data_IF_897391680673
#
_entry.id   IF_897391680673
#
_cell.length_a   1.000
_cell.length_b   1.000
_cell.length_c   1.000
_cell.angle_alpha   90.00
_cell.angle_beta   90.00
_cell.angle_gamma   90.00
#
_symmetry.space_group_name_H-M   'P 1'
#
loop_
_entity.id
_entity.type
_entity.pdbx_description
1 polymer ?
#
# COMPACT_ATOMS: atom_id res chain seq x y z
N UNK A 1 5.77 -11.81 22.41
CA UNK A 1 6.89 -10.85 21.09
C UNK A 1 6.43 -11.76 19.76
N UNK A 2 4.96 -10.87 18.80
CA UNK A 2 4.92 -11.41 17.84
C UNK A 2 5.71 -11.36 16.68
N UNK A 3 5.91 -12.30 15.66
CA UNK A 3 6.53 -12.44 14.55
C UNK A 3 5.92 -11.68 13.20
N UNK A 4 4.54 -11.39 13.56
CA UNK A 4 3.77 -10.61 12.19
C UNK A 4 4.15 -8.89 12.14
N UNK A 5 4.40 -8.45 13.32
CA UNK A 5 4.76 -7.20 13.27
C UNK A 5 6.14 -7.13 12.71
N UNK A 6 7.17 -8.10 12.47
CA UNK A 6 8.77 -7.51 12.17
C UNK A 6 9.15 -8.07 10.68
N UNK A 7 7.70 -8.67 10.35
CA UNK A 7 7.55 -8.96 8.61
C UNK A 7 6.91 -7.90 8.53
N UNK A 8 5.67 -7.69 8.80
CA UNK A 8 5.10 -6.40 8.37
C UNK A 8 6.02 -5.29 7.97
N UNK A 9 7.25 -4.99 9.69
CA UNK A 9 8.37 -4.02 9.44
C UNK A 9 8.97 -3.72 8.39
N UNK A 10 9.76 -5.30 8.19
CA UNK A 10 10.57 -5.21 7.10
C UNK A 10 9.95 -5.06 5.85
N UNK A 11 8.27 -5.35 5.59
CA UNK A 11 7.98 -5.42 4.00
C UNK A 11 7.85 -3.89 3.88
N UNK A 12 7.36 -2.74 5.00
CA UNK A 12 7.06 -1.90 5.16
C UNK A 12 8.36 -0.91 4.51
N UNK A 13 9.72 -1.49 5.61
CA UNK A 13 10.83 -1.14 4.94
C UNK A 13 11.64 -0.99 3.29
N UNK A 14 11.14 -2.48 3.01
CA UNK A 14 11.90 -2.77 1.21
C UNK A 14 10.52 -1.58 0.28
N UNK A 15 9.17 -1.32 1.05
CA UNK A 15 8.22 -0.27 -0.14
C UNK A 15 8.70 1.17 0.06
N UNK A 16 10.26 1.47 1.23
CA UNK A 16 10.44 2.56 1.25
C UNK A 16 9.87 3.58 2.39
N UNK A 17 8.53 3.14 3.02
CA UNK A 17 7.71 3.42 3.66
C UNK A 17 8.58 3.01 5.57
N UNK A 18 7.55 3.45 6.22
CA UNK A 18 7.66 3.77 7.67
C UNK A 18 6.40 3.13 8.50
N UNK A 19 6.87 2.52 9.71
CA UNK A 19 5.73 2.00 10.67
C UNK A 19 5.58 3.07 11.98
N UNK A 20 4.45 3.05 12.25
CA UNK A 20 4.45 4.16 13.49
C UNK A 20 3.21 3.15 14.31
N UNK A 21 3.33 3.30 15.85
CA UNK A 21 2.63 2.61 16.42
C UNK A 21 1.90 3.87 17.82
N UNK A 22 0.94 4.09 17.79
CA UNK A 22 0.66 4.81 19.29
C UNK A 22 -0.32 3.96 20.23
N UNK A 23 0.12 3.73 21.31
CA UNK A 23 -0.61 2.62 22.10
C UNK A 23 -0.91 3.65 24.09
N UNK A 24 -1.71 3.11 24.51
CA UNK A 24 -2.38 3.86 25.60
C UNK A 24 -2.71 2.82 26.70
N UNK A 25 -2.47 2.39 28.28
CA UNK A 25 -3.21 1.69 29.10
C UNK A 25 -4.25 1.67 28.85
N UNK A 26 -5.06 1.29 28.71
CA UNK A 26 -7.03 0.89 28.88
C UNK A 26 -6.91 1.36 27.55
N UNK A 27 -6.45 2.13 26.60
CA UNK A 27 -7.17 2.51 25.25
C UNK A 27 -7.02 1.47 24.05
N UNK A 28 -5.78 0.87 24.26
CA UNK A 28 -5.75 -0.21 23.36
C UNK A 28 -4.52 -0.07 22.43
N UNK A 29 -4.05 -0.56 21.56
CA UNK A 29 -2.91 0.24 20.57
C UNK A 29 -3.56 0.62 19.09
N UNK A 30 -2.95 1.41 18.30
CA UNK A 30 -2.90 1.68 16.87
C UNK A 30 -1.81 1.51 16.02
N UNK A 31 -1.60 0.79 15.15
CA UNK A 31 -0.22 0.34 14.33
C UNK A 31 -0.74 1.46 12.73
N UNK A 32 -0.05 2.01 12.59
CA UNK A 32 0.09 2.68 11.22
C UNK A 32 1.30 2.63 10.38
N UNK A 33 0.98 3.08 8.70
CA UNK A 33 2.27 2.54 8.04
C UNK A 33 2.42 3.90 7.02
N UNK A 34 2.96 4.69 6.45
CA UNK A 34 3.43 5.85 5.37
C UNK A 34 4.00 4.83 4.38
N UNK A 35 3.75 4.69 3.09
CA UNK A 35 4.33 4.16 2.10
C UNK A 35 4.35 5.22 0.65
N UNK A 36 5.86 5.30 0.05
CA UNK A 36 5.23 6.47 -0.87
C UNK A 36 4.98 5.26 -2.58
N UNK A 37 3.83 6.08 -3.09
CA UNK A 37 2.98 5.32 -3.67
C UNK A 37 3.24 6.63 -5.53
N UNK A 38 3.25 5.61 -6.67
CA UNK A 38 3.01 6.67 -7.27
C UNK A 38 1.55 6.78 -7.89
N UNK A 39 1.04 7.77 -8.10
CA UNK A 39 -0.97 7.63 -8.18
C UNK A 39 -1.15 7.18 -10.09
N UNK A 40 -1.66 5.89 -10.16
CA UNK A 40 -2.32 5.48 -11.41
C UNK A 40 -2.64 6.64 -12.10
N UNK A 41 -1.58 6.69 -13.97
CA UNK A 41 -2.50 7.97 -14.75
C UNK A 41 -3.50 7.25 -14.82
N UNK A 42 -4.97 7.82 -15.53
CA UNK A 42 -6.22 6.88 -15.58
C UNK A 42 -5.51 6.76 -17.16
N UNK A 43 -5.81 5.41 -18.49
CA UNK A 43 -5.79 5.21 -19.17
C UNK A 43 -6.57 6.03 -19.93
N UNK A 44 -6.71 6.55 -20.65
CA UNK A 44 -7.33 6.96 -21.69
C UNK A 44 -7.90 5.68 -22.09
N UNK A 45 -9.61 5.22 -22.21
CA UNK A 45 -9.86 4.07 -22.82
C UNK A 45 -9.78 4.31 -24.25
N UNK A 46 -8.78 4.52 -25.39
CA UNK A 46 -8.65 4.73 -26.90
C UNK A 46 -9.46 3.23 -27.48
N UNK A 47 -10.40 3.86 -28.28
CA UNK A 47 -11.32 2.93 -28.51
C UNK A 47 -10.63 1.45 -29.22
N UNK A 48 -11.70 0.14 -28.54
CA UNK A 48 -11.54 -1.12 -29.32
C UNK A 48 -11.59 -0.50 -30.77
N UNK A 49 -10.27 -1.12 -31.65
CA UNK A 49 -10.52 -1.29 -33.32
C UNK A 49 -12.23 -1.68 -34.04
N UNK A 50 -12.43 -0.55 -35.13
CA UNK A 50 -13.52 -1.01 -35.65
C UNK A 50 -12.94 -2.35 -36.59
N UNK A 51 -13.90 -3.66 -36.38
CA UNK A 51 -13.85 -4.86 -37.08
C UNK A 51 -12.41 -4.34 -38.32
N UNK A 52 -11.98 -5.44 -38.63
CA UNK A 52 -11.48 -5.36 -40.40
C UNK A 52 -12.63 -5.43 -41.67
N UNK A 53 -12.50 -4.20 -42.31
CA UNK A 53 -13.20 -4.39 -43.40
C UNK A 53 -12.37 -5.43 -44.44
N UNK A 54 -13.23 -6.74 -44.78
CA UNK A 54 -13.26 -7.63 -45.72
C UNK A 54 -14.41 -8.21 -46.20
#
# INVERSE_FOLDING_TARGET
TGLGLRIIRRMIELMGGQLGVTSAVGRGSCFYFDIPFRLAVERQKSEESAPPQA
#
